data_IF_966218100985
#
_entry.id   IF_966218100985
#
_cell.length_a   1.000
_cell.length_b   1.000
_cell.length_c   1.000
_cell.angle_alpha   90.00
_cell.angle_beta   90.00
_cell.angle_gamma   90.00
#
_symmetry.space_group_name_H-M   'P 1'
#
loop_
_entity.id
_entity.type
_entity.pdbx_description
1 polymer ?
#
# COMPACT_ATOMS: atom_id res chain seq x y z
N UNK A 1 -30.84 20.35 -3.75
CA UNK A 1 -29.54 19.49 -4.01
C UNK A 1 -30.39 18.17 -4.64
N UNK A 2 -29.64 17.87 -5.65
CA UNK A 2 -29.83 16.76 -6.19
C UNK A 2 -28.44 15.67 -5.18
N UNK A 3 -29.10 14.92 -4.95
CA UNK A 3 -28.13 13.50 -4.08
C UNK A 3 -27.54 12.94 -5.27
N UNK A 4 -26.49 13.00 -5.01
CA UNK A 4 -25.37 12.50 -6.12
C UNK A 4 -25.57 11.25 -5.93
N UNK A 5 -25.52 9.96 -6.96
CA UNK A 5 -25.15 8.53 -7.02
C UNK A 5 -23.78 8.07 -6.53
N UNK A 6 -24.14 7.18 -5.55
CA UNK A 6 -22.93 6.01 -5.68
C UNK A 6 -21.84 5.85 -7.37
N UNK A 7 -22.78 5.80 -8.18
CA UNK A 7 -22.17 5.70 -9.24
C UNK A 7 -21.27 6.83 -9.97
N UNK A 8 -22.24 8.22 -9.93
CA UNK A 8 -21.44 9.21 -10.39
C UNK A 8 -20.57 9.87 -9.34
N UNK A 9 -20.28 9.67 -8.08
CA UNK A 9 -19.04 9.57 -7.44
C UNK A 9 -18.24 8.33 -8.01
N UNK A 10 -18.63 6.94 -8.16
CA UNK A 10 -17.11 6.38 -9.21
C UNK A 10 -16.93 6.62 -10.51
N UNK A 11 -17.90 7.19 -11.64
CA UNK A 11 -17.44 8.30 -12.37
C UNK A 11 -17.08 9.32 -12.59
N UNK A 12 -16.77 9.95 -11.29
CA UNK A 12 -15.77 10.78 -11.46
C UNK A 12 -14.65 10.38 -10.45
N UNK A 13 -14.71 9.36 -9.69
CA UNK A 13 -13.25 9.36 -9.48
C UNK A 13 -12.67 8.22 -10.19
N UNK A 14 -13.00 7.46 -11.16
CA UNK A 14 -11.81 6.82 -11.92
C UNK A 14 -11.79 7.18 -13.80
N UNK A 15 -10.55 6.45 -14.02
CA UNK A 15 -10.20 6.53 -15.03
C UNK A 15 -9.81 8.39 -15.29
N UNK A 16 -9.50 8.67 -16.54
CA UNK A 16 -8.38 9.87 -16.83
C UNK A 16 -9.69 11.32 -17.08
N UNK A 17 -8.76 12.36 -17.16
CA UNK A 17 -9.85 13.62 -17.69
C UNK A 17 -9.67 13.40 -18.70
N UNK A 18 -10.18 14.67 -19.08
CA UNK A 18 -9.81 14.55 -21.40
C UNK A 18 -7.86 15.10 -21.68
N UNK A 19 -7.44 15.48 -20.03
CA UNK A 19 -6.42 15.41 -20.76
C UNK A 19 -5.23 14.14 -20.32
N UNK A 20 -5.83 13.58 -20.04
CA UNK A 20 -5.27 11.63 -19.65
C UNK A 20 -4.57 12.05 -18.53
N UNK A 21 -4.92 12.63 -17.63
CA UNK A 21 -4.28 12.93 -16.09
C UNK A 21 -5.71 11.86 -14.76
N UNK A 22 -5.15 11.79 -13.88
CA UNK A 22 -5.45 10.75 -13.42
C UNK A 22 -6.91 11.63 -12.58
N UNK A 23 -8.13 11.20 -12.11
CA UNK A 23 -9.15 12.41 -11.80
C UNK A 23 -9.34 12.16 -10.34
N UNK A 24 -8.54 11.75 -9.58
CA UNK A 24 -8.54 11.44 -8.09
C UNK A 24 -7.02 12.05 -7.39
N UNK A 25 -7.31 12.82 -5.87
CA UNK A 25 -6.38 12.46 -5.31
C UNK A 25 -6.55 11.43 -4.54
N UNK A 26 -5.71 10.42 -4.48
CA UNK A 26 -5.56 9.08 -3.58
C UNK A 26 -4.42 8.90 -2.74
N UNK A 27 -5.18 8.44 -1.07
CA UNK A 27 -4.43 8.70 -0.41
C UNK A 27 -4.09 7.56 0.09
N UNK A 28 -3.18 6.39 0.58
CA UNK A 28 -2.77 5.64 1.45
C UNK A 28 -1.99 5.67 2.41
N UNK A 29 -2.82 5.09 3.84
CA UNK A 29 -2.21 5.33 4.63
C UNK A 29 -2.21 4.08 5.82
N UNK A 30 -1.54 3.88 6.63
CA UNK A 30 -2.15 3.44 7.55
C UNK A 30 -1.73 4.33 8.84
N UNK A 31 -2.66 3.97 9.82
CA UNK A 31 -2.95 4.64 10.93
C UNK A 31 -3.07 3.19 12.06
N UNK A 32 -2.74 3.87 13.81
CA UNK A 32 -3.12 3.12 14.62
C UNK A 32 -4.03 3.64 15.56
N UNK A 33 -4.99 3.19 15.94
CA UNK A 33 -6.30 3.49 16.65
C UNK A 33 -5.83 2.81 17.93
N UNK A 34 -6.21 3.65 18.90
CA UNK A 34 -6.73 3.34 20.37
C UNK A 34 -7.90 3.07 20.85
N UNK A 35 -8.06 1.06 20.98
CA UNK A 35 -9.67 1.05 20.97
C UNK A 35 -9.85 1.02 22.00
N UNK A 36 -9.43 1.60 23.16
CA UNK A 36 -10.02 1.74 24.84
C UNK A 36 -10.43 3.03 24.39
N UNK A 37 -9.85 4.19 23.73
CA UNK A 37 -10.31 5.61 23.56
C UNK A 37 -10.43 6.13 22.13
N UNK A 38 -11.78 5.51 21.28
CA UNK A 38 -11.89 6.30 20.41
C UNK A 38 -12.11 8.00 20.65
N UNK A 39 -11.93 8.38 21.34
CA UNK A 39 -12.34 9.91 20.82
C UNK A 39 -10.82 10.41 21.26
N UNK A 40 -9.75 9.79 20.64
CA UNK A 40 -8.38 9.83 20.46
C UNK A 40 -8.19 10.24 18.90
N UNK A 41 -7.40 11.01 18.56
CA UNK A 41 -7.06 10.52 17.23
C UNK A 41 -6.04 9.90 16.90
N UNK A 42 -6.76 9.11 15.78
CA UNK A 42 -5.40 8.15 15.00
C UNK A 42 -3.84 8.20 15.23
N UNK A 43 -2.65 7.32 15.38
CA UNK A 43 -1.44 7.80 15.21
C UNK A 43 -1.40 7.64 13.59
N UNK A 44 -0.96 8.44 13.22
CA UNK A 44 -0.47 8.15 11.78
C UNK A 44 0.88 7.86 11.65
N UNK A 45 1.12 6.14 11.02
CA UNK A 45 2.14 5.52 11.17
C UNK A 45 3.23 5.90 9.47
N UNK A 46 2.00 5.79 8.23
CA UNK A 46 2.46 6.15 7.60
C UNK A 46 1.47 6.55 6.22
N UNK A 47 1.62 7.56 5.50
CA UNK A 47 0.61 8.47 4.90
C UNK A 47 1.24 8.87 3.73
N UNK A 48 0.77 9.09 2.22
CA UNK A 48 1.14 8.98 0.70
C UNK A 48 0.04 9.79 0.20
N UNK A 49 0.14 10.84 -0.24
CA UNK A 49 -0.49 11.23 -1.17
C UNK A 49 -0.30 11.60 -2.45
N UNK A 50 -0.98 10.66 -3.94
CA UNK A 50 -0.93 11.15 -5.39
C UNK A 50 -2.13 11.16 -6.18
N UNK A 51 -1.23 12.13 -7.23
CA UNK A 51 -2.64 12.85 -8.32
C UNK A 51 -2.42 11.80 -9.35
N UNK A 52 -1.31 11.03 -9.48
CA UNK A 52 -0.50 10.80 -10.41
C UNK A 52 -1.36 8.73 -10.68
N UNK A 53 -2.02 8.56 -9.69
CA UNK A 53 -2.41 7.11 -9.93
C UNK A 53 -3.88 6.93 -10.38
N UNK A 54 -4.24 6.62 -11.44
CA UNK A 54 -5.44 6.18 -11.99
C UNK A 54 -5.98 5.05 -11.54
N UNK A 55 -7.32 5.67 -11.31
CA UNK A 55 -7.88 4.47 -10.03
C UNK A 55 -9.05 3.90 -11.37
N UNK A 56 -8.95 2.59 -10.56
CA UNK A 56 -10.23 1.62 -11.23
C UNK A 56 -10.81 0.48 -10.45
N UNK A 57 -12.15 0.64 -9.59
CA UNK A 57 -12.76 -0.34 -8.94
C UNK A 57 -13.70 -0.90 -9.55
N UNK A 58 -13.36 -2.58 -9.54
CA UNK A 58 -14.25 -3.57 -10.34
C UNK A 58 -14.77 -4.23 -9.15
N UNK A 59 -15.91 -4.81 -8.88
CA UNK A 59 -16.52 -5.89 -7.75
C UNK A 59 -16.60 -7.09 -9.13
N UNK A 60 -15.69 -8.22 -8.53
CA UNK A 60 -15.67 -9.47 -9.07
C UNK A 60 -16.43 -10.36 -8.21
N UNK A 61 -17.33 -11.11 -8.07
CA UNK A 61 -17.96 -12.24 -7.52
C UNK A 61 -18.18 -11.67 -5.94
N UNK A 62 -17.40 -11.76 -5.04
CA UNK A 62 -17.83 -11.20 -3.39
C UNK A 62 -16.83 -10.42 -3.20
N UNK A 63 -16.08 -10.04 -3.92
CA UNK A 63 -14.76 -9.16 -3.54
C UNK A 63 -14.71 -7.55 -4.79
N UNK A 64 -14.33 -7.00 -3.88
CA UNK A 64 -13.93 -5.18 -4.63
C UNK A 64 -11.92 -5.75 -4.97
N UNK A 65 -12.45 -4.81 -6.24
CA UNK A 65 -10.79 -4.76 -6.43
C UNK A 65 -10.58 -2.84 -6.71
N UNK A 66 -9.91 -2.60 -6.27
CA UNK A 66 -9.54 -1.30 -6.08
C UNK A 66 -7.51 -1.20 -6.93
N UNK A 67 -7.36 -0.84 -8.16
CA UNK A 67 -6.74 -0.67 -9.28
C UNK A 67 -6.14 0.66 -9.40
N UNK A 68 -4.50 0.84 -8.52
CA UNK A 68 -4.06 2.23 -8.70
C UNK A 68 -3.12 2.31 -9.68
N UNK A 69 -3.24 2.16 -10.74
CA UNK A 69 -2.49 2.35 -11.95
C UNK A 69 -1.21 3.22 -12.36
N UNK A 70 -0.22 3.46 -12.06
CA UNK A 70 0.78 4.41 -12.34
C UNK A 70 1.40 4.73 -13.81
N UNK A 71 1.88 6.09 -13.80
CA UNK A 71 2.34 6.03 -15.48
C UNK A 71 3.50 5.12 -15.88
N UNK A 72 4.16 4.82 -14.75
CA UNK A 72 5.66 3.66 -14.92
C UNK A 72 5.69 2.73 -13.16
N UNK A 73 6.97 1.78 -14.05
CA UNK A 73 7.01 0.48 -12.55
C UNK A 73 8.49 1.20 -11.58
N UNK A 74 8.68 2.63 -12.38
CA UNK A 74 9.34 2.93 -11.42
C UNK A 74 8.95 4.19 -10.61
N UNK A 75 7.57 4.60 -10.83
CA UNK A 75 7.17 5.61 -10.23
C UNK A 75 7.33 5.53 -8.64
N UNK A 76 7.86 6.94 -8.09
CA UNK A 76 8.52 6.71 -6.33
C UNK A 76 6.74 6.60 -5.67
N UNK A 77 5.79 6.85 -5.77
CA UNK A 77 4.47 7.04 -5.43
C UNK A 77 3.88 5.48 -5.52
N UNK A 78 4.70 4.80 -6.61
CA UNK A 78 3.78 3.11 -6.90
C UNK A 78 5.13 3.00 -5.27
N UNK A 79 6.35 3.02 -5.21
CA UNK A 79 6.91 2.14 -4.09
C UNK A 79 6.45 2.69 -3.28
N UNK A 80 6.44 3.97 -2.62
CA UNK A 80 5.98 4.20 -1.27
C UNK A 80 4.61 3.55 -0.89
N UNK A 81 3.77 4.21 -2.12
CA UNK A 81 2.50 3.25 -1.48
C UNK A 81 2.09 1.30 -1.45
N UNK A 82 2.98 0.83 -1.77
CA UNK A 82 3.32 -0.71 -1.74
C UNK A 82 3.95 -0.83 -0.09
N UNK A 83 4.91 0.15 -0.07
CA UNK A 83 5.57 0.17 1.80
C UNK A 83 4.72 0.20 2.53
N UNK A 84 4.06 1.32 2.26
CA UNK A 84 3.15 1.75 3.06
C UNK A 84 1.74 -0.15 3.71
N UNK A 85 1.32 -0.37 2.42
CA UNK A 85 0.69 -1.76 2.55
C UNK A 85 1.66 -3.07 3.23
N UNK A 86 2.90 -2.90 2.79
CA UNK A 86 3.66 -3.83 3.42
C UNK A 86 4.01 -3.00 5.28
N UNK A 87 3.94 -1.85 5.33
CA UNK A 87 4.34 -1.50 7.23
C UNK A 87 2.59 -2.22 7.56
N UNK A 88 1.60 -2.16 7.27
CA UNK A 88 0.48 -2.28 7.55
C UNK A 88 0.45 -3.59 7.65
N UNK A 89 1.11 -4.56 7.43
CA UNK A 89 1.33 -6.72 7.43
C UNK A 89 2.35 -6.09 8.81
N UNK A 90 3.49 -5.47 8.54
CA UNK A 90 4.63 -5.78 9.72
C UNK A 90 4.07 -5.18 10.85
N UNK A 91 2.86 -4.14 11.04
CA UNK A 91 2.55 -3.89 12.32
C UNK A 91 0.89 -4.22 12.62
N UNK A 92 0.49 -4.93 11.87
CA UNK A 92 -1.25 -5.56 12.56
C UNK A 92 -0.64 -7.06 12.85
N UNK A 93 0.50 -7.43 12.94
CA UNK A 93 1.50 -8.85 13.44
C UNK A 93 1.59 -8.22 14.92
N UNK A 94 1.91 -6.80 15.41
CA UNK A 94 2.32 -6.70 16.55
C UNK A 94 0.97 -6.33 17.59
N UNK A 95 0.89 -7.59 18.43
CA UNK A 95 0.03 -7.97 19.19
C UNK A 95 0.14 -6.29 20.47
N UNK A 96 0.07 -5.09 20.22
CA UNK A 96 -0.46 -4.39 21.42
C UNK A 96 -1.21 -4.21 21.97
N UNK A 97 -1.71 -4.83 23.04
CA UNK A 97 -3.49 -5.23 23.30
C UNK A 97 -3.77 -3.53 23.56
N UNK A 98 -4.95 -2.94 23.13
CA UNK A 98 -6.16 -1.94 23.19
C UNK A 98 -5.27 -0.96 21.91
N UNK A 99 -4.72 -1.35 20.92
CA UNK A 99 -4.50 -0.78 19.87
C UNK A 99 -5.01 -1.93 18.94
N UNK A 100 -5.34 -0.97 17.69
CA UNK A 100 -5.76 -2.12 16.41
C UNK A 100 -5.10 -0.94 14.94
N UNK A 101 -4.27 -1.55 14.31
CA UNK A 101 -4.05 -0.75 13.21
C UNK A 101 -4.83 -1.31 11.63
N UNK A 102 -5.11 -0.04 11.07
CA UNK A 102 -5.76 -0.12 10.11
C UNK A 102 -5.13 0.07 9.20
N UNK A 103 -4.66 -0.04 7.84
CA UNK A 103 -4.67 0.23 6.81
C UNK A 103 -5.63 0.95 5.46
N UNK A 104 -6.00 1.79 5.04
CA UNK A 104 -7.15 2.69 4.35
C UNK A 104 -6.33 3.26 3.05
N UNK A 105 -7.51 3.27 2.30
CA UNK A 105 -7.40 4.23 1.05
C UNK A 105 -8.30 5.15 0.67
N UNK A 106 -8.26 6.73 0.24
CA UNK A 106 -8.86 7.21 0.42
C UNK A 106 -8.81 8.09 -0.99
N UNK A 107 -10.11 7.79 -1.72
CA UNK A 107 -9.90 8.35 -3.70
C UNK A 107 -10.92 9.54 -3.29
N UNK A 108 -10.06 10.69 -3.33
CA UNK A 108 -11.30 12.05 -3.56
C UNK A 108 -11.14 12.13 -4.51
N UNK A 109 -12.27 12.29 -5.03
CA UNK A 109 -12.78 12.90 -6.91
C UNK A 109 -12.20 14.48 -7.02
N UNK A 110 -11.16 15.01 -8.12
CA UNK A 110 -11.20 16.34 -7.74
C UNK A 110 -12.69 16.82 -8.75
N UNK A 111 -12.97 16.28 -9.71
CA UNK A 111 -14.33 17.41 -10.02
C UNK A 111 -15.52 17.24 -9.01
N UNK A 112 -15.21 16.56 -7.83
CA UNK A 112 -16.89 16.99 -6.90
C UNK A 112 -15.88 17.64 -5.71
N UNK A 113 -14.08 18.34 -5.99
CA UNK A 113 -14.06 18.97 -4.90
C UNK A 113 -13.82 18.89 -3.75
N UNK A 114 -13.57 17.83 -3.53
CA UNK A 114 -13.52 17.38 -1.95
C UNK A 114 -14.57 16.71 -1.48
N UNK A 115 -16.04 16.99 -1.75
CA UNK A 115 -17.34 17.05 -1.52
C UNK A 115 -17.30 15.49 -1.04
N UNK A 116 -16.82 14.79 -1.84
CA UNK A 116 -16.81 12.85 -1.83
C UNK A 116 -15.85 12.51 -1.76
N UNK A 117 -15.68 11.28 -0.50
CA UNK A 117 -14.76 10.28 -0.80
C UNK A 117 -14.96 8.69 -0.81
N UNK A 118 -14.51 8.12 -1.53
CA UNK A 118 -14.76 6.64 -1.69
C UNK A 118 -13.32 5.92 -0.59
N UNK A 119 -13.67 5.78 0.45
CA UNK A 119 -12.91 5.21 1.68
C UNK A 119 -13.18 3.25 1.66
N UNK A 120 -11.44 2.94 1.42
CA UNK A 120 -11.65 2.02 1.48
C UNK A 120 -11.08 1.46 2.48
N UNK A 121 -11.13 0.08 3.52
CA UNK A 121 -10.57 0.20 4.60
C UNK A 121 -10.03 -1.32 4.81
N UNK A 122 -9.07 -2.00 5.80
CA UNK A 122 -8.62 -3.52 5.73
C UNK A 122 -8.74 -4.37 4.35
N UNK A 123 -7.59 -4.13 4.00
CA UNK A 123 -6.89 -5.08 2.52
C UNK A 123 -6.61 -6.41 3.16
N UNK A 124 -7.50 -6.93 2.41
CA UNK A 124 -7.51 -8.32 2.60
C UNK A 124 -5.99 -9.36 1.90
N UNK A 125 -5.56 -8.35 0.25
CA UNK A 125 -4.28 -8.97 -0.03
C UNK A 125 -4.17 -7.75 -1.29
N UNK A 126 -2.81 -7.49 -1.55
CA UNK A 126 -2.37 -6.19 -2.31
C UNK A 126 -1.31 -7.47 -3.18
N UNK A 127 -0.97 -6.81 -4.76
CA UNK A 127 0.02 -6.95 -5.29
C UNK A 127 0.12 -5.95 -6.33
N UNK A 128 1.45 -6.25 -6.95
CA UNK A 128 1.99 -5.44 -7.99
C UNK A 128 1.90 -6.31 -9.31
N UNK A 129 1.11 -5.55 -10.53
CA UNK A 129 0.50 -6.61 -11.43
C UNK A 129 1.15 -5.29 -12.99
N UNK A 130 1.45 -6.32 -13.63
CA UNK A 130 1.31 -5.46 -14.95
C UNK A 130 0.16 -5.05 -16.08
N UNK A 131 -0.19 -4.46 -16.89
CA UNK A 131 -1.57 -4.33 -17.64
C UNK A 131 -1.55 -5.70 -18.40
N UNK A 132 -0.47 -5.80 -18.60
CA UNK A 132 0.18 -7.34 -20.10
C UNK A 132 0.69 -8.17 -19.53
N UNK A 133 0.93 -9.16 -19.87
CA UNK A 133 2.32 -10.20 -19.86
C UNK A 133 3.45 -9.90 -20.29
N UNK A 134 4.21 -9.41 -19.38
CA UNK A 134 5.86 -9.30 -19.91
C UNK A 134 6.50 -7.61 -19.92
N UNK A 135 5.38 -7.03 -19.58
CA UNK A 135 5.21 -5.07 -19.15
C UNK A 135 5.68 -4.81 -17.68
N UNK A 136 6.33 -4.19 -17.55
CA UNK A 136 6.98 -3.82 -15.73
C UNK A 136 5.39 -3.57 -15.52
N UNK A 137 6.01 -4.38 -13.91
CA UNK A 137 4.32 -4.14 -13.09
C UNK A 137 4.09 -2.29 -12.60
N UNK A 138 2.97 -2.04 -12.80
CA UNK A 138 2.90 -0.66 -12.63
C UNK A 138 1.47 -0.24 -11.66
N UNK A 139 0.43 -1.68 -11.86
CA UNK A 139 -0.94 -1.28 -11.10
C UNK A 139 -0.69 -2.47 -9.89
N UNK A 140 -0.79 -1.24 -8.82
CA UNK A 140 -0.76 -2.15 -7.51
C UNK A 140 -2.41 -2.21 -7.60
N UNK A 141 -2.57 -3.54 -7.30
CA UNK A 141 -4.11 -3.77 -7.13
C UNK A 141 -4.51 -4.13 -5.50
N UNK A 142 -5.57 -3.62 -4.92
CA UNK A 142 -5.98 -3.82 -3.61
C UNK A 142 -6.97 -4.57 -4.09
N UNK A 143 -7.20 -5.77 -2.76
CA UNK A 143 -8.41 -6.22 -2.65
C UNK A 143 -9.19 -6.33 -1.20
N UNK A 144 -10.46 -5.92 -1.58
CA UNK A 144 -10.77 -5.35 -0.33
C UNK A 144 -12.44 -6.17 -0.09
N UNK A 145 -13.24 -6.40 1.21
CA UNK A 145 -14.77 -7.33 1.42
C UNK A 145 -15.23 -5.60 0.50
N UNK A 146 -16.46 -5.73 0.00
CA UNK A 146 -17.35 -4.75 -0.09
C UNK A 146 -18.06 -4.53 0.76
N UNK A 147 -18.28 -4.57 1.78
CA UNK A 147 -18.78 -4.17 3.26
C UNK A 147 -17.67 -3.27 3.51
N UNK A 148 -15.99 -3.19 2.73
CA UNK A 148 -15.36 -2.10 3.74
C UNK A 148 -14.83 -0.76 2.97
N UNK A 149 -15.78 -1.35 2.01
CA UNK A 149 -15.74 0.20 0.82
C UNK A 149 -17.07 1.28 0.97
N UNK A 150 -16.74 2.24 1.14
CA UNK A 150 -17.77 3.17 1.84
C UNK A 150 -17.48 4.71 0.69
N UNK A 151 -18.84 5.26 0.47
CA UNK A 151 -18.71 6.37 -0.01
C UNK A 151 -19.64 7.21 0.63
N UNK A 152 -18.73 7.94 1.04
CA UNK A 152 -19.06 9.23 2.32
C UNK A 152 -19.26 10.53 1.46
N UNK A 153 -20.03 11.55 1.96
CA UNK A 153 -20.07 12.81 1.97
C UNK A 153 -19.08 13.22 3.21
N UNK A 154 -17.92 14.03 2.46
CA UNK A 154 -17.33 14.50 3.26
C UNK A 154 -17.49 15.88 3.74
N UNK A 155 -17.14 15.91 5.27
CA UNK A 155 -16.98 17.67 5.67
C UNK A 155 -15.81 18.49 5.17
N UNK A 156 -14.67 18.03 4.62
CA UNK A 156 -13.45 18.53 4.40
C UNK A 156 -13.93 20.12 3.56
N UNK A 157 -13.08 20.92 4.52
CA UNK A 157 -13.09 22.45 4.30
C UNK A 157 -12.66 22.69 2.67
N UNK A 158 -12.65 24.22 2.50
CA UNK A 158 -12.14 24.25 0.96
C UNK A 158 -10.25 24.55 1.06
N UNK A 159 -10.09 24.70 2.47
CA UNK A 159 -8.65 24.52 3.01
C UNK A 159 -7.95 23.51 3.42
N UNK A 160 -8.77 22.26 3.62
CA UNK A 160 -8.23 20.85 3.71
C UNK A 160 -7.86 20.27 2.20
N UNK A 161 -9.22 20.28 1.74
CA UNK A 161 -9.07 20.05 0.00
C UNK A 161 -7.67 21.01 -0.78
N UNK A 162 -7.43 22.30 -0.57
CA UNK A 162 -6.65 22.49 -1.21
C UNK A 162 -4.96 22.40 -0.50
N UNK A 163 -5.51 22.00 0.91
CA UNK A 163 -3.72 21.47 1.65
C UNK A 163 -3.56 19.78 0.61
N UNK A 164 -4.48 19.21 0.67
CA UNK A 164 -4.19 17.93 -0.25
C UNK A 164 -3.79 17.86 -1.37
N UNK A 165 -4.72 18.79 -2.17
CA UNK A 165 -4.11 18.92 -3.63
C UNK A 165 -2.69 19.20 -3.46
N UNK A 166 -2.38 20.79 -3.12
CA UNK A 166 -1.17 20.95 -2.84
C UNK A 166 0.04 19.67 -2.51
N UNK A 167 -0.09 18.54 -1.68
CA UNK A 167 0.93 17.61 -1.16
C UNK A 167 0.65 17.12 -2.27
N UNK A 168 -0.66 16.45 -2.65
CA UNK A 168 -0.44 15.37 -3.94
C UNK A 168 0.09 15.83 -5.31
N UNK A 169 0.30 17.12 -5.46
CA UNK A 169 0.81 17.86 -6.76
C UNK A 169 2.49 17.96 -6.07
N UNK A 170 2.91 18.43 -5.19
CA UNK A 170 4.23 18.69 -4.50
C UNK A 170 5.04 16.59 -4.52
N UNK A 171 4.53 15.90 -4.38
CA UNK A 171 4.65 14.29 -4.34
C UNK A 171 5.05 14.05 -5.80
N UNK A 172 3.69 14.36 -6.86
CA UNK A 172 4.14 14.12 -7.86
C UNK A 172 5.16 14.90 -8.78
N UNK A 173 5.59 16.55 -8.39
CA UNK A 173 6.86 16.71 -8.86
C UNK A 173 7.61 16.41 -8.49
N UNK A 174 7.94 15.76 -7.09
CA UNK A 174 9.20 15.09 -6.52
C UNK A 174 9.13 13.78 -7.51
N UNK A 175 8.23 13.18 -7.47
CA UNK A 175 8.15 11.84 -8.72
C UNK A 175 8.75 11.62 -9.86
N UNK A 176 8.21 12.87 -10.73
CA UNK A 176 9.09 13.37 -11.98
C UNK A 176 10.51 13.79 -12.24
N UNK A 177 10.66 14.66 -10.95
CA UNK A 177 12.40 14.69 -11.15
C UNK A 177 13.18 13.70 -10.75
N UNK A 178 12.54 13.05 -9.87
CA UNK A 178 13.27 11.30 -9.14
C UNK A 178 13.22 10.11 -10.67
N UNK A 179 12.57 10.52 -11.61
CA UNK A 179 11.93 9.74 -12.69
C UNK A 179 13.22 10.16 -13.96
N UNK A 180 13.16 11.40 -13.48
CA UNK A 180 14.68 12.41 -14.27
C UNK A 180 15.87 11.84 -14.31
N UNK A 181 16.26 12.52 -12.75
CA UNK A 181 17.58 11.60 -12.62
C UNK A 181 17.53 10.25 -12.30
N UNK A 182 16.20 8.92 -12.60
CA UNK A 182 16.74 7.84 -13.13
C UNK A 182 17.08 7.49 -14.44
N UNK A 183 16.42 7.93 -15.55
CA UNK A 183 16.83 8.21 -16.73
C UNK A 183 18.48 8.83 -17.23
N UNK A 184 18.96 9.92 -16.34
CA UNK A 184 20.27 10.78 -16.62
C UNK A 184 21.29 9.88 -15.86
N UNK A 185 21.03 8.62 -15.44
CA UNK A 185 22.12 7.79 -14.50
C UNK A 185 21.23 6.16 -14.47
N UNK A 186 20.62 6.05 -15.69
CA UNK A 186 20.32 4.65 -15.92
C UNK A 186 21.64 3.46 -15.89
N UNK A 187 22.46 3.38 -16.40
CA UNK A 187 23.66 2.91 -16.20
C UNK A 187 23.98 2.45 -14.44
N UNK A 188 24.07 3.48 -13.83
CA UNK A 188 24.56 2.86 -11.88
C UNK A 188 23.34 2.56 -11.15
N UNK A 189 22.06 3.20 -12.05
CA UNK A 189 20.96 2.24 -11.24
C UNK A 189 20.62 0.40 -11.48
N UNK A 190 21.19 0.64 -12.87
CA UNK A 190 20.89 -0.91 -13.06
C UNK A 190 21.85 -1.37 -12.57
N UNK A 191 22.98 -1.18 -11.92
CA UNK A 191 24.21 -1.97 -11.21
C UNK A 191 23.61 -2.21 -9.84
N UNK A 192 22.77 -0.76 -9.06
CA UNK A 192 22.10 -1.43 -8.14
C UNK A 192 20.81 -2.44 -7.92
N UNK A 193 20.21 -1.82 -8.74
CA UNK A 193 18.83 -2.79 -8.85
C UNK A 193 19.68 -4.08 -9.27
N UNK A 194 20.43 -5.25 -9.74
CA UNK A 194 21.25 -5.85 -10.07
C UNK A 194 21.88 -6.91 -8.56
N UNK A 195 22.64 -5.73 -7.90
CA UNK A 195 23.13 -5.75 -6.12
C UNK A 195 21.75 -6.51 -5.66
N UNK A 196 20.74 -5.37 -5.58
CA UNK A 196 19.80 -5.43 -4.97
C UNK A 196 18.99 -7.03 -5.60
N UNK A 197 18.83 -7.24 -6.25
CA UNK A 197 18.29 -8.64 -7.33
C UNK A 197 19.10 -9.90 -6.74
N UNK A 198 20.09 -9.83 -6.87
CA UNK A 198 21.43 -10.61 -6.05
C UNK A 198 21.29 -10.85 -4.39
N UNK A 199 21.22 -9.76 -3.76
CA UNK A 199 20.42 -10.13 -2.28
C UNK A 199 19.70 -11.20 -2.27
N UNK A 200 18.08 -11.24 -2.82
CA UNK A 200 16.78 -11.46 -2.47
C UNK A 200 17.56 -12.85 -3.53
N UNK A 201 18.46 -13.69 -4.37
CA UNK A 201 18.66 -14.89 -4.13
C UNK A 201 19.67 -15.52 -4.21
N UNK A 202 20.01 -15.10 -2.84
CA UNK A 202 21.12 -15.71 -1.89
C UNK A 202 20.67 -16.54 -0.86
N UNK A 203 20.52 -18.42 -1.63
CA UNK A 203 20.58 -19.20 -0.82
C UNK A 203 19.30 -19.67 0.35
N UNK A 204 18.83 -18.34 0.91
CA UNK A 204 17.82 -18.14 2.00
C UNK A 204 16.16 -18.53 1.58
N UNK A 205 15.87 -18.45 0.53
CA UNK A 205 14.99 -18.89 -0.67
C UNK A 205 15.01 -20.06 -1.97
N UNK A 206 16.30 -20.64 -1.74
CA UNK A 206 16.32 -21.63 -2.42
C UNK A 206 15.10 -22.76 -2.16
N UNK A 207 13.76 -22.81 -2.86
CA UNK A 207 12.86 -23.73 -2.81
C UNK A 207 13.18 -25.16 -3.67
N UNK A 208 14.55 -25.21 -4.35
CA UNK A 208 14.68 -26.08 -4.90
C UNK A 208 14.91 -27.70 -3.90
N UNK A 209 15.10 -27.42 -3.00
CA UNK A 209 15.68 -28.76 -1.98
C UNK A 209 14.69 -29.07 -1.19
N UNK A 210 13.25 -29.37 -2.04
CA UNK A 210 12.39 -30.11 -1.27
C UNK A 210 11.98 -30.09 0.62
N UNK A 211 12.22 -29.19 1.34
CA UNK A 211 11.91 -29.14 2.59
C UNK A 211 10.85 -28.10 2.47
N UNK A 212 9.26 -28.87 2.83
CA UNK A 212 8.20 -28.04 3.06
C UNK A 212 8.16 -27.23 4.37
N UNK A 213 7.91 -26.32 4.48
CA UNK A 213 7.85 -25.21 4.94
C UNK A 213 6.83 -25.73 6.67
N UNK A 214 6.28 -26.78 6.40
CA UNK A 214 5.07 -27.00 7.00
C UNK A 214 5.04 -28.40 7.76
N UNK A 215 6.39 -28.78 7.92
CA UNK A 215 6.14 -30.34 8.48
C UNK A 215 6.61 -29.68 10.18
N UNK A 216 5.50 -29.56 10.90
CA UNK A 216 5.59 -29.53 12.30
C UNK A 216 5.20 -31.04 12.87
N UNK A 217 5.89 -31.83 12.35
CA UNK A 217 5.64 -33.21 13.13
C UNK A 217 6.86 -33.39 13.97
N UNK A 218 7.33 -33.29 15.19
CA UNK A 218 6.71 -34.45 16.09
C UNK A 218 7.93 -35.07 16.98
N UNK A 219 8.16 -34.97 18.17
CA UNK A 219 9.35 -35.46 19.18
C UNK A 219 11.08 -35.51 19.17
N UNK A 220 10.78 -35.52 20.85
CA UNK A 220 11.97 -36.24 21.41
C UNK A 220 13.02 -36.67 21.18
N UNK A 221 14.42 -35.76 22.21
CA UNK A 221 14.98 -36.59 22.92
C UNK A 221 16.41 -36.24 22.61
N UNK A 222 17.37 -36.55 23.79
CA UNK A 222 18.59 -36.94 24.16
C UNK A 222 19.78 -35.84 23.52
N UNK A 223 21.04 -35.73 24.40
CA UNK A 223 21.06 -36.43 25.89
C UNK A 223 22.43 -35.75 25.94
N UNK A 224 23.04 -35.10 27.23
CA UNK A 224 24.04 -35.55 28.25
C UNK A 224 25.60 -34.33 27.39
N UNK A 225 26.48 -33.85 27.84
CA UNK A 225 27.70 -34.04 28.93
C UNK A 225 27.62 -33.31 30.21
N UNK A 226 27.65 -33.98 31.16
CA UNK A 226 28.16 -33.62 32.39
C UNK A 226 29.97 -33.27 31.94
N UNK A 227 30.30 -32.86 33.24
CA UNK A 227 32.38 -32.97 33.70
C UNK A 227 32.68 -31.60 34.17
N UNK A 228 33.18 -31.50 34.99
CA UNK A 228 33.80 -31.80 36.78
C UNK A 228 33.93 -31.04 37.53
N UNK A 229 33.22 -31.13 38.84
CA UNK A 229 33.89 -30.11 39.56
C UNK A 229 35.37 -31.02 39.66
N UNK A 230 36.32 -29.62 40.40
CA UNK A 230 37.45 -30.39 41.19
C UNK A 230 37.97 -29.30 42.16
N UNK A 231 37.88 -29.56 43.74
CA UNK A 231 38.39 -28.82 44.70
C UNK A 231 39.46 -28.89 44.92
N UNK A 232 40.50 -27.92 45.95
CA UNK A 232 41.29 -28.25 46.87
C UNK A 232 42.66 -28.16 46.30
N UNK A 233 43.67 -27.16 46.92
CA UNK A 233 44.50 -27.12 47.89
C UNK A 233 44.84 -25.89 48.46
#
# INVERSE_FOLDING_TARGET
MLDITIKEIKEAACGTDEAGNAKSIVIIGVQKFDVNDTSKEPETIMEISTIDAIVDIKTIGSFSYINLKFPGSGNSDLSLSYRALERYYDTADSTEDGYETVAFISIIPMELEGQYTINALYPIFWSLEPDIVGDPARTLRIVHLPEDIQFIRTDLNDGEYERLMMQAQENAEISEIEELYRRENADDFESELEERNAAFTDDKYDFSNGSDPFDYSGNDDEDYDEEDEDENE
#
